data_IF_124093769831
#
_entry.id   IF_124093769831
#
_cell.length_a   1.000
_cell.length_b   1.000
_cell.length_c   1.000
_cell.angle_alpha   90.00
_cell.angle_beta   90.00
_cell.angle_gamma   90.00
#
_symmetry.space_group_name_H-M   'P 1'
#
loop_
_entity.id
_entity.type
_entity.pdbx_description
1 polymer ?
#
# COMPACT_ATOMS: atom_id res chain seq x y z
N UNK A 1 -8.08 20.55 1.84
CA UNK A 1 -7.32 20.04 0.15
C UNK A 1 -6.27 18.71 0.47
N UNK A 2 -6.27 18.65 -0.72
CA UNK A 2 -5.53 17.02 -0.73
C UNK A 2 -4.15 17.07 -1.04
N UNK A 3 -3.59 16.78 -0.39
CA UNK A 3 -1.52 17.37 -1.04
C UNK A 3 -0.88 15.57 -1.76
N UNK A 4 -1.12 15.42 -2.26
CA UNK A 4 -0.25 14.22 -3.00
C UNK A 4 1.34 14.39 -3.21
N UNK A 5 2.06 13.21 -2.81
CA UNK A 5 3.87 13.35 -2.43
C UNK A 5 3.67 12.08 -3.69
N UNK A 6 4.21 11.91 -4.60
CA UNK A 6 5.10 11.06 -5.80
C UNK A 6 6.31 10.77 -5.62
N UNK A 7 6.80 10.06 -6.48
CA UNK A 7 8.25 9.62 -6.73
C UNK A 7 8.91 10.10 -8.07
N UNK A 8 9.97 10.79 -8.07
CA UNK A 8 10.75 10.87 -9.17
C UNK A 8 11.38 9.83 -9.94
N UNK A 9 11.65 9.14 -8.67
CA UNK A 9 12.83 7.58 -8.97
C UNK A 9 11.76 6.82 -8.69
N UNK A 10 12.22 5.41 -9.52
CA UNK A 10 11.40 4.01 -9.17
C UNK A 10 11.71 3.38 -7.39
N UNK A 11 12.79 3.98 -7.06
CA UNK A 11 12.99 3.03 -6.02
C UNK A 11 13.55 3.81 -5.00
N UNK A 12 13.50 4.57 -3.47
CA UNK A 12 14.16 5.29 -2.14
C UNK A 12 13.77 6.89 -2.73
N UNK A 13 12.93 7.34 -3.51
CA UNK A 13 12.62 8.58 -3.49
C UNK A 13 12.79 9.91 -2.50
N UNK A 14 12.72 9.10 -1.68
CA UNK A 14 12.40 9.80 -0.31
C UNK A 14 10.49 10.21 0.07
N UNK A 15 10.10 10.08 -0.78
CA UNK A 15 8.13 9.93 -0.42
C UNK A 15 8.10 9.61 1.16
N UNK A 16 8.14 8.42 1.76
CA UNK A 16 7.56 8.69 2.95
C UNK A 16 8.04 9.53 4.16
N UNK A 17 9.45 9.53 3.65
CA UNK A 17 10.19 10.81 5.17
C UNK A 17 9.76 12.31 4.54
N UNK A 18 9.37 12.56 3.39
CA UNK A 18 8.78 13.65 3.07
C UNK A 18 7.12 13.91 3.30
N UNK A 19 6.07 12.71 3.52
CA UNK A 19 5.02 13.01 3.69
C UNK A 19 4.77 12.45 4.97
N UNK A 20 5.60 12.35 5.66
CA UNK A 20 5.88 11.79 7.53
C UNK A 20 6.03 13.62 7.97
N UNK A 21 6.50 13.99 7.44
CA UNK A 21 7.42 15.49 7.57
C UNK A 21 6.45 16.37 7.41
N UNK A 22 5.71 16.20 6.41
CA UNK A 22 4.69 17.12 6.03
C UNK A 22 3.43 16.77 6.91
N UNK A 23 2.45 15.71 7.02
CA UNK A 23 1.97 15.14 7.23
C UNK A 23 1.76 16.41 9.25
N UNK A 24 3.34 15.62 9.66
CA UNK A 24 3.47 16.42 11.26
C UNK A 24 3.83 17.70 11.05
N UNK A 25 3.98 18.45 9.84
CA UNK A 25 3.69 20.32 10.12
C UNK A 25 2.38 20.43 9.79
N UNK A 26 1.69 19.95 9.44
CA UNK A 26 0.39 20.28 8.95
C UNK A 26 -0.90 19.58 10.18
N UNK A 27 -0.16 18.83 10.79
CA UNK A 27 -1.03 18.30 11.87
C UNK A 27 -2.21 17.64 11.59
N UNK A 28 -2.33 16.85 10.46
CA UNK A 28 -3.09 15.90 9.68
C UNK A 28 -2.81 14.46 9.56
N UNK A 29 -3.69 13.74 8.95
CA UNK A 29 -3.31 12.38 8.55
C UNK A 29 -3.04 12.25 7.57
N UNK A 30 -1.73 11.15 6.93
CA UNK A 30 -1.01 10.70 6.36
C UNK A 30 -2.29 9.40 5.54
N UNK A 31 -2.25 9.36 4.00
CA UNK A 31 -2.51 8.40 3.48
C UNK A 31 -1.82 7.49 2.55
N UNK A 32 -1.40 6.19 2.67
CA UNK A 32 -0.83 5.21 1.60
C UNK A 32 -1.62 3.88 0.98
N UNK A 33 -2.67 4.43 0.47
CA UNK A 33 -3.95 3.61 0.13
C UNK A 33 -3.71 1.83 -0.55
N UNK A 34 -2.35 2.17 -0.82
CA UNK A 34 -2.40 0.73 -1.43
C UNK A 34 -0.13 0.79 -0.85
N UNK A 35 -0.21 -0.51 -0.48
CA UNK A 35 1.48 -0.70 -0.63
C UNK A 35 1.46 -2.10 -0.62
N UNK A 36 3.15 -2.96 -0.65
CA UNK A 36 3.53 -3.85 -0.49
C UNK A 36 4.68 -3.72 -0.23
N UNK A 37 4.88 -5.28 0.60
CA UNK A 37 6.35 -5.49 0.78
C UNK A 37 6.71 -6.63 -0.08
N UNK A 38 8.08 -7.00 -0.78
CA UNK A 38 8.87 -8.66 -0.82
C UNK A 38 9.41 -9.09 0.00
N UNK A 39 8.89 -10.67 0.21
CA UNK A 39 9.48 -11.36 1.47
C UNK A 39 11.07 -11.36 1.39
N UNK A 40 11.65 -11.39 0.66
CA UNK A 40 12.68 -11.20 0.61
C UNK A 40 13.66 -9.94 0.37
N UNK A 41 13.10 -8.86 -0.19
CA UNK A 41 13.46 -7.78 -0.04
C UNK A 41 13.35 -6.69 1.18
N UNK A 42 11.95 -6.59 1.73
CA UNK A 42 11.90 -6.16 2.73
C UNK A 42 11.67 -6.93 3.79
N UNK A 43 12.25 -8.48 4.11
CA UNK A 43 12.42 -9.35 4.79
C UNK A 43 12.15 -9.02 6.31
N UNK A 44 12.96 -8.07 6.56
CA UNK A 44 12.75 -7.58 8.06
C UNK A 44 11.81 -6.76 8.31
N UNK A 45 10.97 -6.38 7.45
CA UNK A 45 9.63 -5.24 7.53
C UNK A 45 8.59 -6.31 7.57
N UNK A 46 8.62 -6.99 6.96
CA UNK A 46 7.74 -8.12 6.57
C UNK A 46 7.78 -8.99 7.82
N UNK A 47 8.64 -9.29 8.17
CA UNK A 47 8.80 -10.38 9.02
C UNK A 47 8.38 -9.59 10.69
N UNK A 48 8.77 -8.55 10.65
CA UNK A 48 8.23 -7.57 11.94
C UNK A 48 6.79 -7.66 11.72
N UNK A 49 6.04 -7.40 10.97
CA UNK A 49 4.62 -7.10 10.78
C UNK A 49 4.17 -8.64 11.45
N UNK A 50 4.27 -9.24 10.52
CA UNK A 50 3.89 -10.60 10.78
C UNK A 50 4.00 -11.11 12.10
N UNK A 51 5.01 -11.45 12.62
CA UNK A 51 5.25 -11.76 14.06
C UNK A 51 4.25 -10.94 14.90
N UNK A 52 3.72 -9.81 14.50
CA UNK A 52 2.49 -8.89 15.30
C UNK A 52 1.21 -9.72 14.86
N UNK A 53 1.01 -10.63 14.30
CA UNK A 53 -0.59 -11.02 13.38
C UNK A 53 -0.32 -10.12 12.55
N UNK A 54 0.09 -8.70 11.72
CA UNK A 54 -0.60 -8.03 11.08
C UNK A 54 0.64 -8.18 9.43
N UNK A 55 0.14 -7.44 8.92
CA UNK A 55 0.54 -7.24 7.66
C UNK A 55 0.51 -5.94 6.67
N UNK A 56 1.37 -5.04 7.18
CA UNK A 56 1.88 -3.69 6.41
C UNK A 56 3.80 -3.69 6.53
N UNK A 57 3.66 -2.53 5.84
CA UNK A 57 4.91 -1.76 5.56
C UNK A 57 5.32 -0.64 6.67
N UNK A 58 6.95 -0.47 6.32
CA UNK A 58 7.35 0.55 7.24
C UNK A 58 6.76 1.71 6.76
N UNK A 59 6.30 1.88 5.51
CA UNK A 59 5.75 3.25 5.09
C UNK A 59 4.80 3.23 6.22
N UNK A 60 3.62 2.51 5.76
CA UNK A 60 2.49 2.67 6.81
C UNK A 60 2.74 3.09 8.14
N UNK A 61 3.50 2.24 8.88
CA UNK A 61 3.84 2.35 10.24
C UNK A 61 4.65 4.01 10.52
N UNK A 62 5.30 4.35 9.77
CA UNK A 62 6.19 5.97 9.74
C UNK A 62 5.40 6.58 9.43
N UNK A 63 4.11 6.37 8.37
CA UNK A 63 2.64 7.84 8.49
C UNK A 63 1.85 7.47 9.39
N UNK A 64 1.40 6.27 10.05
CA UNK A 64 0.98 6.39 11.06
C UNK A 64 1.47 6.87 12.61
N UNK A 65 2.55 6.88 12.73
CA UNK A 65 3.65 7.63 13.80
C UNK A 65 3.29 9.18 13.56
N UNK A 66 3.25 9.79 12.13
CA UNK A 66 3.18 11.20 12.04
C UNK A 66 2.07 11.49 12.21
N UNK A 67 0.83 10.66 11.60
CA UNK A 67 -0.71 10.91 11.94
C UNK A 67 -1.11 11.59 12.94
N UNK A 68 -2.11 12.50 12.98
CA UNK A 68 -2.86 13.11 14.38
C UNK A 68 -3.97 12.02 14.12
N UNK A 69 -4.19 12.17 15.84
CA UNK A 69 -5.31 10.44 15.57
C UNK A 69 -4.66 9.69 15.92
N UNK A 70 -3.42 9.46 15.98
CA UNK A 70 -2.91 7.76 16.02
C UNK A 70 -3.36 6.80 15.87
N UNK A 71 -3.90 6.65 14.16
CA UNK A 71 -4.41 5.62 13.43
C UNK A 71 -3.42 4.28 13.36
N UNK A 72 -3.51 3.36 13.31
CA UNK A 72 -3.08 2.20 13.05
C UNK A 72 -2.67 2.47 11.03
N UNK A 73 -1.11 1.53 10.83
CA UNK A 73 -0.87 1.25 9.77
C UNK A 73 -1.90 0.76 8.96
N UNK A 74 -3.06 -0.12 9.21
CA UNK A 74 -3.96 -0.50 8.70
C UNK A 74 -4.85 0.67 8.13
N UNK A 75 -5.67 1.44 9.00
CA UNK A 75 -5.95 2.56 8.31
C UNK A 75 -5.95 3.52 7.72
N UNK A 76 -4.55 3.64 7.32
CA UNK A 76 -4.00 4.59 6.60
C UNK A 76 -4.04 3.69 5.08
N UNK A 77 -3.80 2.21 4.89
CA UNK A 77 -3.50 1.97 4.01
C UNK A 77 -4.05 0.69 3.78
N UNK A 78 -5.48 0.83 3.41
CA UNK A 78 -6.09 -0.33 3.16
C UNK A 78 -5.38 -1.42 2.76
N UNK A 79 -4.97 -1.22 1.38
CA UNK A 79 -4.77 -2.74 0.78
C UNK A 79 -2.99 -3.09 0.80
N UNK A 80 -2.18 -3.78 1.23
CA UNK A 80 -1.05 -4.21 1.51
C UNK A 80 -0.75 -5.93 0.95
N UNK A 81 0.13 -5.87 -0.09
CA UNK A 81 0.42 -7.22 -1.14
C UNK A 81 2.01 -7.35 0.00
N UNK A 82 1.72 -8.78 -0.26
CA UNK A 82 2.75 -9.61 -0.06
C UNK A 82 3.36 -9.98 -1.31
N UNK A 83 4.75 -10.02 -1.79
CA UNK A 83 5.28 -10.52 -2.98
C UNK A 83 6.10 -11.82 -2.45
N UNK A 84 6.69 -12.59 -3.10
CA UNK A 84 8.08 -13.44 -3.27
C UNK A 84 8.54 -13.33 -4.32
N UNK A 85 9.65 -13.52 -4.25
CA UNK A 85 10.44 -13.91 -5.52
C UNK A 85 10.07 -15.31 -6.12
N UNK A 86 9.92 -15.00 -7.51
CA UNK A 86 9.33 -16.27 -8.22
C UNK A 86 9.83 -16.39 -9.84
N UNK A 87 11.08 -17.27 -9.81
CA UNK A 87 12.11 -16.97 -10.97
C UNK A 87 11.73 -18.16 -12.35
N UNK A 88 11.11 -17.42 -12.76
CA UNK A 88 10.74 -18.74 -13.68
C UNK A 88 10.13 -18.76 -15.00
N UNK A 89 9.79 -18.83 -16.23
CA UNK A 89 9.39 -18.76 -17.32
C UNK A 89 7.97 -18.28 -17.57
N UNK A 90 7.13 -18.41 -15.98
CA UNK A 90 5.93 -18.01 -15.80
C UNK A 90 5.57 -17.03 -15.05
N UNK A 91 4.93 -15.99 -15.57
CA UNK A 91 4.87 -14.69 -14.91
C UNK A 91 3.45 -14.44 -13.60
N UNK A 92 3.63 -16.17 -13.11
CA UNK A 92 2.46 -16.56 -12.09
C UNK A 92 0.75 -16.31 -12.38
N UNK A 93 -0.10 -16.21 -11.22
CA UNK A 93 -1.61 -15.67 -11.25
C UNK A 93 -1.51 -13.84 -11.40
N UNK A 94 -0.59 -13.46 -10.65
CA UNK A 94 -0.25 -11.89 -10.68
C UNK A 94 1.13 -11.62 -10.13
N UNK A 95 1.71 -11.74 -11.07
CA UNK A 95 3.30 -11.00 -11.30
C UNK A 95 4.07 -10.24 -12.15
N UNK A 96 5.29 -9.82 -11.95
CA UNK A 96 6.32 -9.54 -12.73
C UNK A 96 7.21 -10.11 -13.55
N UNK A 97 8.37 -10.55 -14.39
CA UNK A 97 8.68 -12.06 -14.77
C UNK A 97 9.76 -12.40 -13.47
N UNK A 98 10.15 -11.19 -12.42
CA UNK A 98 10.79 -12.31 -11.04
C UNK A 98 10.36 -12.45 -9.72
N UNK A 99 8.35 -11.91 -9.59
CA UNK A 99 8.00 -11.85 -8.60
C UNK A 99 6.77 -12.93 -8.57
N UNK A 100 5.94 -13.36 -7.80
CA UNK A 100 4.58 -13.74 -7.85
C UNK A 100 4.11 -12.76 -6.27
N UNK A 101 2.82 -12.86 -6.78
CA UNK A 101 1.89 -12.98 -5.67
C UNK A 101 1.69 -13.60 -4.46
N UNK A 102 1.59 -13.62 -3.44
CA UNK A 102 1.46 -14.49 -2.44
C UNK A 102 0.33 -13.90 -1.21
N UNK A 103 -0.30 -13.19 -0.70
CA UNK A 103 -1.68 -12.59 0.21
C UNK A 103 -1.76 -11.33 0.16
N UNK A 104 -2.64 -10.72 -0.34
CA UNK A 104 -3.03 -8.99 -0.04
C UNK A 104 -4.09 -9.34 1.48
N UNK A 105 -3.29 -8.10 2.13
CA UNK A 105 -4.29 -7.74 3.45
C UNK A 105 -5.29 -6.84 2.53
N UNK A 106 -6.89 -7.19 2.79
CA UNK A 106 -7.55 -5.64 2.19
C UNK A 106 -8.63 -5.52 3.37
N UNK A 107 -8.30 -4.12 3.78
CA UNK A 107 -8.78 -3.84 5.11
C UNK A 107 -8.86 -5.00 6.29
N UNK A 108 -9.91 -5.45 6.79
CA UNK A 108 -9.69 -6.33 7.91
C UNK A 108 -9.38 -7.96 7.36
N UNK A 109 -9.35 -8.64 6.32
CA UNK A 109 -10.21 -9.68 5.13
C UNK A 109 -8.51 -9.82 4.46
N UNK A 110 -8.38 -10.73 4.10
CA UNK A 110 -7.06 -11.19 3.60
C UNK A 110 -7.01 -12.32 2.10
N UNK A 111 -6.96 -12.23 1.09
CA UNK A 111 -7.15 -12.51 -0.23
C UNK A 111 -5.74 -13.44 -0.52
N UNK A 112 -5.62 -14.48 -0.31
CA UNK A 112 -4.58 -15.07 -1.13
C UNK A 112 -4.55 -15.84 -2.01
N UNK A 113 -3.22 -16.25 -2.80
CA UNK A 113 -2.99 -17.15 -3.82
C UNK A 113 -2.65 -18.35 -4.29
N UNK A 114 -3.74 -19.27 -3.92
CA UNK A 114 -3.76 -20.84 -4.04
C UNK A 114 -2.99 -21.79 -4.86
N UNK A 115 -2.95 -21.07 -5.99
CA UNK A 115 -2.05 -21.61 -6.47
C UNK A 115 -0.39 -21.48 -5.96
N UNK A 116 0.03 -20.74 -5.17
CA UNK A 116 1.34 -21.05 -4.73
C UNK A 116 1.84 -21.41 -2.96
N UNK A 117 2.52 -22.40 -2.64
CA UNK A 117 2.46 -22.41 -0.90
C UNK A 117 3.00 -20.99 -0.29
N UNK A 118 1.71 -20.77 0.23
CA UNK A 118 1.73 -20.19 1.94
C UNK A 118 3.12 -20.15 2.45
N UNK A 119 3.96 -19.33 2.84
CA UNK A 119 5.59 -19.40 3.57
C UNK A 119 4.91 -19.64 5.11
N UNK A 120 5.22 -20.63 6.07
CA UNK A 120 4.68 -20.93 6.93
C UNK A 120 4.67 -20.17 7.90
N UNK A 121 5.77 -18.91 8.10
CA UNK A 121 5.02 -17.83 8.87
C UNK A 121 3.73 -16.90 8.69
N UNK A 122 3.33 -16.86 7.29
CA UNK A 122 1.99 -16.43 6.93
C UNK A 122 0.74 -17.50 7.36
N UNK A 123 1.26 -18.27 6.93
CA UNK A 123 0.18 -19.64 7.41
C UNK A 123 -0.17 -19.28 8.40
N UNK A 124 0.99 -19.08 10.19
CA UNK A 124 0.82 -19.26 11.20
C UNK A 124 0.55 -18.13 11.83
N UNK A 125 1.16 -17.14 11.50
CA UNK A 125 0.49 -15.67 12.01
C UNK A 125 -0.63 -15.13 11.55
N UNK A 126 -0.99 -15.16 10.57
CA UNK A 126 -1.97 -14.52 9.95
C UNK A 126 -3.53 -15.44 10.13
N UNK A 127 -4.71 -15.07 9.66
CA UNK A 127 -5.90 -15.78 9.81
C UNK A 127 -6.29 -16.32 8.75
N UNK A 128 -5.41 -17.28 8.24
CA UNK A 128 -5.42 -17.96 6.69
C UNK A 128 -7.26 -18.57 6.53
N UNK A 129 -7.24 -18.97 7.38
CA UNK A 129 -8.46 -20.13 7.93
C UNK A 129 -9.99 -19.58 7.10
N UNK A 130 -9.60 -18.05 7.43
CA UNK A 130 -10.94 -16.89 7.09
C UNK A 130 -10.47 -16.52 6.05
N UNK A 131 -9.44 -16.62 5.77
CA UNK A 131 -9.25 -15.63 3.79
C UNK A 131 -9.81 -16.40 2.83
N UNK A 132 -9.74 -15.53 1.41
CA UNK A 132 -10.32 -15.82 0.22
C UNK A 132 -9.37 -16.50 -0.36
N UNK A 133 -9.70 -17.69 -0.84
CA UNK A 133 -7.95 -18.42 -1.87
C UNK A 133 -9.11 -17.66 -3.06
N UNK A 134 -7.52 -17.75 -4.04
CA UNK A 134 -8.01 -17.25 -5.43
C UNK A 134 -6.84 -18.35 -5.99
N UNK A 135 -7.50 -18.63 -7.69
CA UNK A 135 -6.55 -19.47 -8.29
C UNK A 135 -6.25 -19.59 -9.64
N UNK A 136 -7.04 -18.56 -10.04
CA UNK A 136 -7.41 -17.93 -11.42
C UNK A 136 -7.34 -16.37 -11.28
N UNK A 137 -7.12 -15.64 -12.82
CA UNK A 137 -7.18 -13.88 -12.89
C UNK A 137 -8.48 -13.58 -12.40
N UNK A 138 -9.98 -14.56 -13.04
CA UNK A 138 -11.10 -14.45 -13.34
C UNK A 138 -11.52 -14.69 -11.77
N UNK A 139 -11.31 -14.97 -10.43
CA UNK A 139 -11.45 -15.35 -9.45
C UNK A 139 -10.78 -14.17 -8.44
N UNK A 140 -9.58 -13.56 -9.14
CA UNK A 140 -9.02 -12.28 -8.16
C UNK A 140 -10.12 -11.08 -8.97
N UNK A 141 -10.25 -11.03 -10.20
CA UNK A 141 -11.12 -9.66 -10.74
C UNK A 141 -12.39 -10.07 -9.65
N UNK A 142 -13.26 -10.73 -9.44
CA UNK A 142 -14.40 -11.17 -8.33
C UNK A 142 -13.99 -10.83 -7.30
N UNK A 143 -13.08 -10.90 -6.76
CA UNK A 143 -12.24 -10.52 -5.33
C UNK A 143 -11.99 -9.19 -5.29
N UNK A 144 -11.41 -8.39 -6.58
CA UNK A 144 -11.45 -7.16 -6.48
C UNK A 144 -12.69 -6.32 -7.12
N UNK A 145 -13.06 -6.77 -7.41
CA UNK A 145 -14.72 -6.00 -7.29
C UNK A 145 -15.37 -5.76 -5.96
N UNK A 146 -15.58 -7.27 -5.67
CA UNK A 146 -16.42 -7.40 -3.90
C UNK A 146 -15.41 -6.97 -2.84
N UNK A 147 -14.19 -6.76 -2.71
CA UNK A 147 -13.26 -6.37 -1.79
C UNK A 147 -12.46 -5.37 -1.64
N UNK A 148 -11.39 -5.42 -2.78
CA UNK A 148 -10.19 -4.32 -3.19
C UNK A 148 -11.41 -3.03 -3.17
N UNK A 149 -12.25 -2.55 -4.25
CA UNK A 149 -12.63 -1.38 -5.01
C UNK A 149 -13.46 -0.89 -3.67
N UNK A 150 -14.05 -1.80 -2.95
CA UNK A 150 -14.64 -0.88 -1.75
C UNK A 150 -13.95 -0.44 -0.37
N UNK A 151 -12.80 -1.30 -0.12
CA UNK A 151 -11.28 -0.68 0.61
C UNK A 151 -11.25 0.72 0.10
N UNK A 152 -10.93 0.46 -0.95
CA UNK A 152 -10.06 1.87 -1.92
C UNK A 152 -11.37 3.15 -1.77
N UNK A 153 -12.82 2.93 -2.19
CA UNK A 153 -13.80 3.80 -2.28
C UNK A 153 -14.01 4.62 -0.71
N UNK A 154 -14.12 3.13 0.17
CA UNK A 154 -14.11 3.93 1.62
C UNK A 154 -12.49 4.73 2.08
N UNK A 155 -11.26 4.16 1.74
CA UNK A 155 -10.17 5.21 2.22
C UNK A 155 -10.48 6.37 1.45
N UNK A 156 -10.88 6.36 0.28
CA UNK A 156 -11.14 7.68 -0.42
C UNK A 156 -11.89 8.87 0.23
N UNK A 157 -13.30 8.24 0.63
CA UNK A 157 -14.29 9.23 1.40
C UNK A 157 -13.90 9.52 2.60
N UNK A 158 -12.69 8.60 3.86
CA UNK A 158 -11.86 9.27 4.60
C UNK A 158 -11.00 10.39 4.24
N UNK A 159 -10.04 10.08 2.76
CA UNK A 159 -9.68 10.94 2.78
C UNK A 159 -9.84 12.62 2.42
N UNK A 160 -11.73 12.45 1.77
CA UNK A 160 -12.00 13.67 1.31
C UNK A 160 -12.91 14.45 2.72
N UNK A 161 -12.93 13.38 3.62
CA UNK A 161 -13.56 14.26 4.72
C UNK A 161 -12.35 15.11 5.87
N UNK A 162 -11.07 14.57 5.40
CA UNK A 162 -10.07 14.81 6.72
C UNK A 162 -9.62 16.11 6.00
N UNK A 163 -9.27 17.20 6.99
CA UNK A 163 -8.63 18.29 6.56
C UNK A 163 -7.34 18.08 6.06
N UNK A 164 -6.78 18.52 5.07
CA UNK A 164 -5.52 18.94 4.35
C UNK A 164 -4.59 17.42 4.33
N UNK A 165 -5.62 16.29 3.81
CA UNK A 165 -4.60 14.89 3.88
C UNK A 165 -3.32 14.84 2.89
N UNK A 166 -2.57 13.75 3.60
CA UNK A 166 -1.52 13.64 2.71
C UNK A 166 -1.36 12.65 2.10
N UNK A 167 -1.36 12.70 0.94
CA UNK A 167 -1.50 11.06 0.60
C UNK A 167 -0.69 10.55 -0.17
N UNK A 168 0.40 9.58 0.43
CA UNK A 168 1.29 9.18 -0.67
C UNK A 168 0.86 8.04 -1.75
N UNK A 169 1.68 8.47 -2.54
CA UNK A 169 1.66 7.23 -3.90
C UNK A 169 2.38 5.71 -3.55
N UNK A 170 2.13 4.76 -4.48
CA UNK A 170 2.99 3.33 -4.19
C UNK A 170 3.42 2.59 -5.61
N UNK A 171 5.01 2.80 -5.48
CA UNK A 171 5.59 2.71 -6.68
C UNK A 171 5.89 3.56 -7.79
N UNK A 172 5.13 2.91 -9.14
CA UNK A 172 4.87 3.44 -10.38
C UNK A 172 3.87 4.04 -10.46
N UNK A 173 2.80 3.99 -9.56
CA UNK A 173 1.79 4.61 -9.65
C UNK A 173 1.36 5.55 -8.87
N UNK A 174 1.32 6.49 -9.41
CA UNK A 174 1.82 8.13 -9.26
C UNK A 174 0.35 8.58 -8.79
N UNK A 175 -1.00 7.94 -8.61
CA UNK A 175 -2.10 8.28 -8.56
C UNK A 175 -2.63 6.74 -7.89
N UNK A 176 -2.88 6.61 -6.12
CA UNK A 176 -3.02 5.47 -6.06
C UNK A 176 -4.36 4.94 -6.08
N UNK A 177 -5.52 5.99 -6.14
CA UNK A 177 -6.55 5.86 -6.40
C UNK A 177 -7.23 7.20 -7.18
N UNK A 178 -8.54 6.37 -8.08
CA UNK A 178 -8.26 6.44 -9.82
C UNK A 178 -9.22 7.94 -9.59
N UNK A 179 -10.25 8.61 -8.89
CA UNK A 179 -11.13 9.69 -8.96
C UNK A 179 -10.38 10.78 -7.62
N UNK A 180 -9.49 10.56 -7.55
CA UNK A 180 -8.37 11.19 -6.79
C UNK A 180 -7.84 12.64 -7.29
N UNK A 181 -8.34 13.92 -6.52
CA UNK A 181 -8.29 15.07 -7.44
C UNK A 181 -7.31 16.30 -5.88
N UNK A 182 -6.01 16.02 -6.13
CA UNK A 182 -5.01 16.59 -5.47
C UNK A 182 -5.21 18.25 -5.80
N UNK A 183 -4.79 18.92 -4.97
CA UNK A 183 -4.91 20.60 -5.06
C UNK A 183 -3.31 20.73 -5.59
N UNK A 184 -2.51 20.17 -4.99
CA UNK A 184 -0.98 20.22 -4.94
C UNK A 184 -0.27 18.76 -5.09
N UNK A 185 0.64 18.65 -5.97
CA UNK A 185 1.64 17.83 -5.87
C UNK A 185 2.74 17.86 -5.50
N UNK A 186 3.56 17.35 -5.21
CA UNK A 186 4.98 17.31 -4.36
C UNK A 186 5.82 15.90 -5.03
N UNK A 187 6.10 16.21 -6.30
CA UNK A 187 7.44 14.99 -6.77
C UNK A 187 8.69 15.34 -5.85
N UNK A 188 9.01 14.06 -5.26
CA UNK A 188 10.02 14.19 -4.46
C UNK A 188 11.06 13.41 -4.79
N UNK A 189 12.02 13.61 -5.37
CA UNK A 189 13.20 13.09 -5.25
C UNK A 189 14.40 13.24 -4.13
N UNK A 190 15.89 12.41 -4.30
CA UNK A 190 16.90 12.44 -3.36
C UNK A 190 17.47 13.74 -3.10
N UNK A 191 17.03 14.67 -2.17
CA UNK A 191 17.43 16.00 -2.19
C UNK A 191 16.65 17.11 -2.39
N UNK A 192 15.86 16.99 -3.36
CA UNK A 192 14.48 17.92 -3.84
C UNK A 192 13.12 17.39 -3.70
N UNK A 193 12.17 18.42 -3.76
CA UNK A 193 10.76 18.12 -4.37
C UNK A 193 10.65 19.31 -5.20
N UNK A 194 9.61 18.71 -6.03
CA UNK A 194 9.14 19.63 -6.97
C UNK A 194 7.51 19.94 -6.63
N UNK A 195 6.84 21.08 -6.60
CA UNK A 195 5.68 21.15 -6.05
C UNK A 195 4.53 21.57 -7.37
N UNK A 196 3.83 20.79 -8.19
CA UNK A 196 2.83 21.28 -9.24
C UNK A 196 1.51 21.02 -8.78
N UNK A 197 0.61 22.02 -8.96
CA UNK A 197 -0.68 22.41 -9.37
C UNK A 197 -1.41 20.62 -9.78
N UNK A 198 -2.23 20.52 -8.73
CA UNK A 198 -2.73 19.26 -8.75
C UNK A 198 -3.69 19.19 -10.54
N UNK A 199 -4.50 20.52 -10.86
CA UNK A 199 -4.78 20.15 -11.97
C UNK A 199 -3.96 20.27 -13.35
N UNK A 200 -2.60 20.48 -13.45
CA UNK A 200 -2.06 20.59 -14.13
C UNK A 200 -1.03 18.85 -14.06
N UNK A 201 -1.00 18.30 -13.24
CA UNK A 201 -0.40 16.67 -13.22
C UNK A 201 -0.63 15.74 -13.93
#
# INVERSE_FOLDING_TARGET
>A
MTLLVVGGDRVDAGKTTFAAGLTAFLVTTAFKPRAGNDLWFDHDDAYRALAEGRLYGKDAARLAGASAGEPTPGDLNPIHRLWRPAPGPDIGLLGDSDREFVIDRVDETYVYNASVELPPLVREELPVAEALAVSSIAEFNEVMETHHLPALDEVAARIERTTEPVVESYSDVARPLRDLEPAAVACVEPRRARIYRGDRY
#
